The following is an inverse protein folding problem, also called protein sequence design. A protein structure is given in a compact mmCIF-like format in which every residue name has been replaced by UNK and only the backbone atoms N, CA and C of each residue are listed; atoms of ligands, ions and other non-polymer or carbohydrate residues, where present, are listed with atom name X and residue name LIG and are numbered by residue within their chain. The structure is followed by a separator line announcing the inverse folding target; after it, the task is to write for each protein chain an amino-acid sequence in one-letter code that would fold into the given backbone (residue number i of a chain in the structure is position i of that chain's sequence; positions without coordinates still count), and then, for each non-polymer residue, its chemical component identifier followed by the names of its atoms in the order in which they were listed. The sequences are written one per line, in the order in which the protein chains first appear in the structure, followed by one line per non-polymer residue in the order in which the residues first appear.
data_IF_906934216737
#
_entry.id   IF_906934216737
#
_cell.length_a   1.000
_cell.length_b   1.000
_cell.length_c   1.000
_cell.angle_alpha   90.00
_cell.angle_beta   90.00
_cell.angle_gamma   90.00
#
_symmetry.space_group_name_H-M   'P 1'
#
loop_
_entity.id
_entity.type
_entity.pdbx_description
1 polymer ?
#
# COMPACT_ATOMS: atom_id res chain seq x y z
N UNK A 1 59.03 -53.79 2.43
CA UNK A 1 58.59 -52.82 1.40
C UNK A 1 57.58 -52.43 1.23
N UNK A 2 56.99 -51.41 2.15
CA UNK A 2 55.58 -51.01 2.09
C UNK A 2 55.40 -49.89 0.78
N UNK A 3 54.05 -50.37 0.57
CA UNK A 3 53.61 -49.44 -1.06
C UNK A 3 52.43 -48.48 -0.13
N UNK A 4 52.65 -47.40 0.22
CA UNK A 4 51.98 -46.54 0.04
C UNK A 4 50.91 -46.37 -0.61
N UNK A 5 49.74 -46.88 -0.59
CA UNK A 5 48.31 -46.46 -1.55
C UNK A 5 47.73 -44.40 -0.67
N UNK A 6 48.32 -43.49 -1.48
CA UNK A 6 47.85 -42.47 -1.46
C UNK A 6 45.77 -42.32 -2.16
N UNK A 7 45.30 -42.08 -1.05
CA UNK A 7 43.92 -42.05 -1.59
C UNK A 7 43.58 -40.38 -1.86
N UNK A 8 43.66 -39.77 -2.81
CA UNK A 8 42.96 -38.59 -3.18
C UNK A 8 41.78 -38.87 -2.70
N UNK A 9 41.08 -38.08 -1.70
CA UNK A 9 39.60 -37.65 -2.08
C UNK A 9 39.65 -36.24 -2.63
N UNK A 10 38.76 -36.21 -3.59
CA UNK A 10 38.15 -35.15 -4.51
C UNK A 10 36.90 -34.69 -3.72
N UNK A 11 37.12 -33.64 -2.94
CA UNK A 11 36.16 -32.81 -2.35
C UNK A 11 35.23 -32.06 -3.06
N UNK A 12 34.19 -32.60 -4.18
CA UNK A 12 33.46 -31.60 -4.74
C UNK A 12 32.97 -30.53 -3.83
N UNK A 13 32.94 -29.35 -3.74
CA UNK A 13 32.70 -28.07 -3.05
C UNK A 13 31.29 -28.39 -4.20
N UNK A 14 29.95 -28.42 -4.33
CA UNK A 14 28.99 -27.83 -4.70
C UNK A 14 28.85 -26.62 -4.59
N UNK A 15 29.49 -25.55 -5.21
CA UNK A 15 28.91 -24.29 -5.48
C UNK A 15 27.69 -24.08 -5.49
N UNK A 16 26.73 -23.91 -4.04
CA UNK A 16 25.09 -23.69 -4.84
C UNK A 16 25.17 -22.26 -4.84
N UNK A 17 25.35 -21.60 -6.24
CA UNK A 17 24.78 -19.91 -6.16
C UNK A 17 23.78 -19.59 -5.48
N UNK A 18 23.40 -19.16 -4.85
CA UNK A 18 22.32 -18.55 -4.09
C UNK A 18 21.43 -18.28 -5.08
N UNK A 19 20.29 -19.05 -5.60
CA UNK A 19 19.18 -18.27 -6.66
C UNK A 19 18.65 -17.36 -6.47
N UNK A 20 18.87 -16.16 -6.84
CA UNK A 20 18.55 -14.93 -6.57
C UNK A 20 17.38 -14.44 -7.42
N UNK A 21 16.18 -14.66 -6.67
CA UNK A 21 14.61 -14.33 -6.94
C UNK A 21 14.96 -13.20 -8.26
N UNK A 22 14.65 -13.37 -9.70
CA UNK A 22 14.79 -12.23 -10.32
C UNK A 22 13.70 -11.12 -9.81
N UNK A 23 14.24 -9.59 -9.55
CA UNK A 23 13.24 -8.50 -8.93
C UNK A 23 12.86 -8.14 -10.43
N UNK A 24 11.42 -7.71 -10.41
CA UNK A 24 10.59 -7.13 -11.18
C UNK A 24 9.68 -6.28 -10.86
N UNK A 25 9.90 -5.00 -11.13
CA UNK A 25 8.94 -3.72 -10.79
C UNK A 25 7.45 -3.94 -11.58
N UNK A 26 6.64 -3.58 -10.26
CA UNK A 26 5.14 -3.30 -10.43
C UNK A 26 5.14 -2.33 -10.07
N UNK A 27 4.67 -0.97 -10.78
CA UNK A 27 4.50 0.67 -9.94
C UNK A 27 2.92 0.70 -9.99
N UNK A 28 2.01 1.09 -8.73
CA UNK A 28 0.51 1.72 -9.17
C UNK A 28 1.06 3.10 -9.33
N UNK A 29 0.36 3.52 -9.63
CA UNK A 29 -0.09 5.67 -9.81
C UNK A 29 -1.62 5.47 -9.76
N UNK A 30 -1.83 6.77 -8.74
CA UNK A 30 -3.42 6.84 -8.04
C UNK A 30 -3.43 8.43 -8.35
N UNK A 31 -4.46 8.67 -9.02
CA UNK A 31 -4.62 9.95 -9.65
C UNK A 31 -6.37 10.18 -8.78
N UNK A 32 -6.26 11.48 -8.01
CA UNK A 32 -7.51 12.01 -7.40
C UNK A 32 -8.33 12.32 -8.15
N UNK A 33 -9.42 12.57 -8.26
CA UNK A 33 -10.32 12.97 -9.37
C UNK A 33 -11.89 13.63 -8.54
N UNK A 34 -11.70 15.09 -7.47
CA UNK A 34 -12.25 15.25 -5.97
C UNK A 34 -13.78 15.57 -7.02
N UNK A 35 -13.85 15.97 -8.56
CA UNK A 35 -15.16 16.40 -8.52
C UNK A 35 -15.99 15.89 -9.15
N UNK A 36 -15.82 14.19 -9.14
CA UNK A 36 -16.24 12.70 -9.33
C UNK A 36 -16.60 11.63 -8.48
N UNK A 37 -15.83 11.96 -7.01
CA UNK A 37 -15.67 11.30 -5.97
C UNK A 37 -14.62 9.99 -6.04
N UNK A 38 -14.07 10.06 -7.26
CA UNK A 38 -12.92 8.88 -7.57
C UNK A 38 -11.84 9.06 -7.76
N UNK A 39 -10.83 7.77 -7.95
CA UNK A 39 -9.95 7.86 -7.97
C UNK A 39 -9.48 6.97 -9.24
N UNK A 40 -8.77 7.29 -10.00
CA UNK A 40 -7.98 6.43 -11.65
C UNK A 40 -6.93 5.93 -11.00
N UNK A 41 -6.73 4.47 -11.26
CA UNK A 41 -5.36 3.74 -10.79
C UNK A 41 -4.85 3.32 -11.77
N UNK A 42 -3.94 3.36 -12.14
CA UNK A 42 -3.01 2.23 -13.03
C UNK A 42 -2.01 1.54 -12.59
N UNK A 43 -1.90 0.33 -12.75
CA UNK A 43 -1.23 -0.39 -12.54
C UNK A 43 0.11 -0.78 -13.45
N UNK A 44 1.08 -0.91 -13.58
CA UNK A 44 1.81 -1.05 -14.43
C UNK A 44 3.52 -2.11 -14.43
N UNK A 45 3.40 -3.31 -15.06
CA UNK A 45 4.17 -4.03 -14.97
C UNK A 45 5.44 -4.06 -16.05
N UNK A 46 6.80 -3.97 -15.06
CA UNK A 46 7.57 -4.08 -15.97
C UNK A 46 7.77 -4.94 -17.14
N UNK A 47 8.58 -4.85 -18.30
CA UNK A 47 9.17 -5.65 -19.00
C UNK A 47 9.73 -6.71 -18.89
N UNK A 48 9.06 -8.15 -19.25
CA UNK A 48 9.79 -9.54 -18.79
C UNK A 48 9.38 -9.59 -17.17
N UNK A 49 8.19 -9.21 -16.87
CA UNK A 49 7.49 -9.58 -16.05
C UNK A 49 6.88 -10.46 -15.86
N UNK A 50 7.26 -11.78 -15.01
CA UNK A 50 6.81 -12.90 -15.33
C UNK A 50 5.29 -13.22 -14.44
N UNK A 51 4.44 -12.73 -14.63
CA UNK A 51 2.88 -12.28 -14.52
C UNK A 51 1.85 -13.08 -15.57
N UNK A 52 1.58 -14.14 -15.18
CA UNK A 52 0.40 -14.98 -15.98
C UNK A 52 -0.68 -13.99 -16.06
N UNK A 53 -1.19 -14.29 -14.59
CA UNK A 53 -2.18 -13.13 -14.54
C UNK A 53 -3.07 -12.85 -13.16
N UNK A 54 -3.52 -11.69 -13.03
CA UNK A 54 -3.78 -11.33 -11.74
C UNK A 54 -5.73 -11.41 -12.04
N UNK A 55 -5.79 -12.09 -10.81
CA UNK A 55 -7.67 -12.21 -10.63
C UNK A 55 -7.93 -11.51 -9.60
N UNK A 56 -9.04 -10.35 -9.88
CA UNK A 56 -9.19 -9.29 -8.74
C UNK A 56 -10.46 -10.03 -8.55
N UNK A 57 -10.28 -9.63 -7.25
CA UNK A 57 -12.05 -9.36 -6.24
C UNK A 57 -12.60 -7.92 -6.14
N UNK A 58 -13.41 -7.41 -6.50
CA UNK A 58 -14.12 -6.31 -7.42
C UNK A 58 -15.15 -6.10 -6.11
N UNK A 59 -15.24 -6.88 -5.37
CA UNK A 59 -16.22 -6.93 -4.32
C UNK A 59 -17.89 -6.36 -4.52
N UNK A 60 -18.27 -5.18 -4.27
CA UNK A 60 -19.57 -4.57 -4.74
C UNK A 60 -19.62 -3.98 -6.15
N UNK A 61 -20.85 -4.48 -6.90
CA UNK A 61 -20.85 -3.78 -8.18
C UNK A 61 -20.70 -2.52 -8.17
N UNK A 62 -19.87 -1.55 -8.83
CA UNK A 62 -20.20 -0.36 -9.01
C UNK A 62 -19.19 0.33 -8.52
N UNK A 63 -18.20 -0.50 -7.37
CA UNK A 63 -17.00 -0.02 -6.78
C UNK A 63 -15.72 0.30 -7.55
N UNK A 64 -15.51 -0.47 -8.82
CA UNK A 64 -15.23 0.19 -9.90
C UNK A 64 -14.91 -0.44 -11.54
N UNK A 65 -14.88 0.47 -12.31
CA UNK A 65 -15.01 1.32 -13.49
C UNK A 65 -14.31 0.92 -14.28
N UNK A 66 -14.20 0.94 -15.45
CA UNK A 66 -13.56 1.85 -16.81
C UNK A 66 -12.27 1.16 -16.88
N UNK A 67 -12.41 -0.09 -16.67
CA UNK A 67 -11.41 -1.07 -17.14
C UNK A 67 -10.72 -0.88 -18.58
N UNK A 68 -9.60 -0.69 -18.35
CA UNK A 68 -8.41 -0.59 -20.15
C UNK A 68 -7.42 -1.09 -19.68
N UNK A 69 -6.65 -2.34 -20.33
CA UNK A 69 -5.45 -2.90 -19.84
C UNK A 69 -4.74 -3.09 -21.67
N UNK A 70 -3.13 -2.94 -21.43
CA UNK A 70 -2.68 -3.79 -22.30
C UNK A 70 -2.39 -5.24 -22.35
N UNK A 71 -2.85 -5.72 -22.94
CA UNK A 71 -3.45 -7.72 -22.74
C UNK A 71 -4.64 -8.30 -22.90
N UNK A 72 -4.79 -8.81 -22.06
CA UNK A 72 -6.53 -8.88 -22.03
C UNK A 72 -7.33 -8.79 -21.01
N UNK A 73 -8.19 -8.23 -21.00
CA UNK A 73 -8.97 -7.59 -19.46
C UNK A 73 -10.62 -8.71 -19.81
N UNK A 74 -10.73 -9.53 -18.62
CA UNK A 74 -11.85 -10.36 -18.48
C UNK A 74 -12.78 -10.09 -17.30
N UNK A 75 -13.90 -9.69 -17.78
CA UNK A 75 -15.00 -9.46 -16.52
C UNK A 75 -15.87 -10.26 -16.01
N UNK A 76 -15.46 -11.63 -15.05
CA UNK A 76 -16.31 -13.01 -15.20
C UNK A 76 -17.41 -12.85 -14.56
N UNK A 77 -17.79 -12.04 -13.56
CA UNK A 77 -18.81 -11.53 -12.72
C UNK A 77 -18.55 -9.68 -12.29
N UNK A 78 -20.01 -9.05 -11.84
CA UNK A 78 -19.74 -7.75 -11.33
C UNK A 78 -18.85 -7.55 -10.49
N UNK A 79 -18.27 -9.24 -10.05
CA UNK A 79 -17.49 -8.89 -8.44
C UNK A 79 -16.42 -9.34 -8.64
N UNK A 80 -15.90 -9.91 -9.87
CA UNK A 80 -14.72 -10.56 -10.71
C UNK A 80 -14.06 -10.08 -11.92
N UNK A 81 -12.68 -9.94 -11.86
CA UNK A 81 -12.28 -9.89 -13.36
C UNK A 81 -10.72 -10.41 -13.70
N UNK A 82 -10.56 -10.80 -14.23
CA UNK A 82 -8.82 -11.56 -14.53
C UNK A 82 -8.06 -10.54 -16.04
N UNK A 83 -7.21 -9.82 -15.45
CA UNK A 83 -6.05 -9.48 -16.55
C UNK A 83 -4.96 -10.04 -16.48
N UNK A 84 -5.00 -10.59 -17.86
CA UNK A 84 -3.79 -11.14 -18.71
C UNK A 84 -2.67 -10.17 -19.16
N UNK A 85 -1.85 -10.13 -18.65
CA UNK A 85 -1.04 -8.77 -19.23
C UNK A 85 0.06 -9.17 -20.63
N UNK A 86 -0.06 -8.00 -21.53
CA UNK A 86 0.64 -8.50 -22.60
C UNK A 86 2.10 -8.75 -22.66
N UNK A 87 2.56 -8.74 -23.92
CA UNK A 87 4.20 -8.89 -24.00
C UNK A 87 4.31 -7.79 -23.80
N UNK A 88 5.61 -7.58 -23.30
CA UNK A 88 6.94 -6.37 -23.05
C UNK A 88 5.69 -5.50 -21.89
N UNK A 89 6.21 -4.43 -21.18
CA UNK A 89 5.65 -3.83 -20.52
C UNK A 89 3.79 -3.51 -20.40
N UNK A 90 3.18 -3.93 -19.85
CA UNK A 90 1.69 -3.79 -19.67
C UNK A 90 1.27 -2.88 -18.51
N UNK A 91 0.32 -2.62 -18.21
CA UNK A 91 -0.46 -1.75 -17.79
C UNK A 91 -1.72 -1.97 -17.98
N UNK A 92 -2.73 -1.42 -16.50
CA UNK A 92 -4.08 -1.94 -16.07
C UNK A 92 -4.72 -0.59 -15.51
N UNK A 93 -5.84 -0.33 -16.20
CA UNK A 93 -5.92 0.97 -15.94
C UNK A 93 -7.76 0.69 -15.53
N UNK A 94 -7.95 1.66 -14.10
CA UNK A 94 -9.43 1.97 -13.92
C UNK A 94 -9.84 2.68 -12.88
N UNK A 95 -11.21 2.98 -12.58
CA UNK A 95 -11.65 4.17 -12.07
C UNK A 95 -12.06 3.20 -10.51
N UNK A 96 -12.00 3.75 -9.46
CA UNK A 96 -12.75 3.48 -8.05
C UNK A 96 -13.61 4.25 -7.81
N UNK A 97 -14.12 4.17 -7.03
CA UNK A 97 -15.62 4.92 -6.35
C UNK A 97 -14.92 5.47 -4.88
N UNK A 98 -14.79 6.64 -4.05
CA UNK A 98 -13.77 6.78 -3.01
C UNK A 98 -15.05 6.35 -1.91
N UNK A 99 -15.74 7.63 -2.06
CA UNK A 99 -16.81 7.61 -0.60
C UNK A 99 -17.09 6.42 -0.62
N UNK A 100 -17.46 6.22 0.67
CA UNK A 100 -17.89 4.83 1.21
C UNK A 100 -18.61 4.94 2.64
N UNK A 101 -19.80 4.71 2.49
CA UNK A 101 -20.74 5.24 3.92
C UNK A 101 -20.45 3.51 4.89
N UNK A 102 -20.34 3.98 5.59
CA UNK A 102 -20.35 2.47 7.15
C UNK A 102 -21.47 2.52 7.51
N UNK A 103 -21.95 3.67 7.70
CA UNK A 103 -23.31 3.86 8.38
C UNK A 103 -24.68 4.85 7.61
N UNK A 104 -25.64 5.41 7.66
CA UNK A 104 -26.17 6.93 7.09
C UNK A 104 -25.84 7.46 7.60
N UNK A 105 -24.91 8.60 6.59
CA UNK A 105 -23.75 9.70 6.67
C UNK A 105 -23.12 10.14 7.48
N UNK A 106 -22.50 8.26 7.54
CA UNK A 106 -20.86 8.17 8.43
C UNK A 106 -20.15 7.61 7.17
N UNK A 107 -19.15 7.81 7.32
CA UNK A 107 -18.09 8.07 6.06
C UNK A 107 -17.05 6.88 6.71
N UNK A 108 -16.48 5.74 5.51
CA UNK A 108 -14.92 5.22 6.76
C UNK A 108 -13.47 5.11 5.42
N UNK A 109 -14.08 5.96 3.80
CA UNK A 109 -13.75 6.75 3.04
C UNK A 109 -14.33 7.41 2.49
N UNK A 110 -13.30 8.76 1.98
CA UNK A 110 -13.97 10.08 1.68
C UNK A 110 -13.03 10.68 0.78
N UNK A 111 -13.58 11.53 -0.20
CA UNK A 111 -12.64 12.31 -0.99
C UNK A 111 -13.56 13.57 -0.90
N UNK A 112 -12.90 14.86 -0.69
CA UNK A 112 -13.80 16.36 -0.60
C UNK A 112 -12.94 17.13 -2.17
N UNK A 113 -13.35 18.41 -2.17
CA UNK A 113 -12.52 19.05 -2.86
C UNK A 113 -11.07 19.27 -2.49
N UNK A 114 -10.57 19.28 -0.92
CA UNK A 114 -9.94 19.85 -0.39
C UNK A 114 -8.68 18.83 -0.27
N UNK A 115 -9.65 17.59 0.19
CA UNK A 115 -8.89 15.98 0.85
C UNK A 115 -9.58 14.71 0.84
N UNK A 116 -8.47 13.89 0.84
CA UNK A 116 -8.97 12.55 0.96
C UNK A 116 -8.54 11.81 1.64
N UNK A 117 -9.36 10.97 2.63
CA UNK A 117 -9.27 9.88 3.71
C UNK A 117 -9.43 8.71 3.13
N UNK A 118 -8.88 7.68 2.75
CA UNK A 118 -9.43 6.36 2.48
C UNK A 118 -7.90 5.32 3.23
N UNK A 119 -8.65 3.78 2.61
CA UNK A 119 -7.64 2.74 2.36
C UNK A 119 -7.09 2.52 1.54
N UNK A 120 -5.71 2.32 1.30
CA UNK A 120 -5.28 1.67 0.35
C UNK A 120 -5.40 0.34 -0.67
N UNK A 121 -6.09 -0.30 0.67
CA UNK A 121 -6.85 -1.84 0.43
C UNK A 121 -8.57 -1.53 -0.53
N UNK A 122 -8.87 -0.27 -0.83
CA UNK A 122 -10.43 0.09 -1.41
C UNK A 122 -9.70 0.40 -2.94
N UNK A 123 -8.38 1.30 -2.90
CA UNK A 123 -7.85 1.62 -4.20
C UNK A 123 -7.11 0.58 -5.51
N UNK A 124 -6.73 -0.77 -3.97
CA UNK A 124 -6.59 -2.07 -5.03
C UNK A 124 -7.21 -2.98 -4.78
N UNK A 125 -7.96 -3.69 -5.51
CA UNK A 125 -8.45 -5.27 -5.02
C UNK A 125 -7.99 -5.76 -4.16
N UNK A 126 -8.48 -7.22 -3.50
CA UNK A 126 -7.92 -8.15 -3.34
C UNK A 126 -7.04 -8.80 -4.44
N UNK A 127 -6.11 -9.58 -4.95
CA UNK A 127 -5.60 -10.35 -6.45
C UNK A 127 -5.51 -11.42 -5.96
N UNK A 128 -5.53 -12.57 -6.69
CA UNK A 128 -4.89 -14.30 -7.17
C UNK A 128 -3.55 -13.99 -7.70
N UNK A 129 -2.66 -13.36 -7.36
CA UNK A 129 -1.64 -13.67 -8.76
C UNK A 129 -0.96 -15.20 -9.03
N UNK A 130 -0.97 -15.23 -10.81
CA UNK A 130 -0.46 -16.06 -11.32
C UNK A 130 0.92 -15.97 -11.64
N UNK A 131 1.42 -16.26 -11.44
CA UNK A 131 3.37 -16.49 -11.83
C UNK A 131 4.14 -17.16 -12.19
N UNK A 132 5.40 -16.99 -13.03
CA UNK A 132 6.38 -18.04 -13.19
C UNK A 132 6.90 -17.98 -11.48
N UNK A 133 7.51 -19.48 -11.57
CA UNK A 133 8.66 -19.39 -10.24
C UNK A 133 9.85 -18.58 -10.18
N UNK A 134 10.07 -18.45 -8.77
CA UNK A 134 11.37 -17.47 -8.46
C UNK A 134 11.44 -15.96 -8.92
N UNK A 135 9.90 -15.20 -9.10
CA UNK A 135 10.32 -14.21 -8.95
C UNK A 135 9.93 -13.15 -7.67
N UNK A 136 10.29 -12.25 -7.25
CA UNK A 136 9.71 -11.67 -6.52
C UNK A 136 9.41 -9.84 -7.21
N UNK A 137 8.28 -9.72 -7.16
CA UNK A 137 7.95 -8.22 -7.45
C UNK A 137 8.27 -7.09 -6.37
N UNK A 138 8.64 -6.19 -6.70
CA UNK A 138 8.91 -4.61 -5.98
C UNK A 138 7.84 -3.87 -5.82
N UNK A 139 7.17 -3.51 -5.35
CA UNK A 139 5.97 -2.45 -5.65
C UNK A 139 6.49 -1.32 -5.41
N UNK A 140 6.17 -0.03 -5.80
CA UNK A 140 6.10 1.47 -5.88
C UNK A 140 4.54 2.11 -6.13
N UNK A 141 4.14 3.28 -5.40
CA UNK A 141 2.84 3.65 -5.37
C UNK A 141 2.86 5.33 -5.49
N UNK A 142 2.62 5.70 -5.94
CA UNK A 142 2.99 7.08 -6.63
C UNK A 142 1.41 7.50 -6.48
N UNK A 143 1.43 9.16 -6.22
CA UNK A 143 0.31 9.67 -6.21
C UNK A 143 0.15 11.00 -7.24
N UNK A 144 -0.79 11.17 -8.11
CA UNK A 144 -0.59 12.78 -8.71
C UNK A 144 -1.58 13.21 -8.02
N UNK A 145 -1.36 14.35 -7.58
CA UNK A 145 -2.22 15.20 -6.48
C UNK A 145 -2.62 16.53 -7.35
N UNK A 146 -4.46 16.61 -7.03
CA UNK A 146 -5.21 17.64 -8.13
C UNK A 146 -4.31 19.19 -7.85
N UNK A 147 -4.81 20.17 -8.55
CA UNK A 147 -4.33 21.33 -8.22
C UNK A 147 -4.58 22.06 -6.89
N UNK A 148 -4.00 22.79 -6.06
CA UNK A 148 -4.03 22.82 -4.65
C UNK A 148 -3.96 22.04 -3.67
N UNK A 149 -3.85 20.66 -3.63
CA UNK A 149 -3.60 19.58 -2.69
C UNK A 149 -1.41 19.68 -2.59
N UNK A 150 -1.23 19.55 -1.47
CA UNK A 150 -0.16 19.82 -1.31
C UNK A 150 0.53 18.92 -0.65
N UNK A 151 -0.03 17.41 0.22
CA UNK A 151 0.71 16.31 0.12
C UNK A 151 0.22 15.06 0.36
N UNK A 152 0.89 13.58 0.70
CA UNK A 152 0.00 12.51 0.87
C UNK A 152 0.42 12.08 1.83
N UNK A 153 0.27 11.08 2.29
CA UNK A 153 0.45 10.23 3.74
C UNK A 153 0.41 8.85 3.33
N UNK A 154 0.92 7.86 3.68
CA UNK A 154 0.87 5.99 3.80
C UNK A 154 1.55 5.40 4.89
N UNK A 155 1.19 4.80 5.14
CA UNK A 155 2.00 3.68 6.25
C UNK A 155 2.79 3.06 5.49
N UNK A 156 3.36 3.51 4.34
CA UNK A 156 4.64 2.88 3.66
C UNK A 156 5.77 3.96 3.59
N UNK A 157 6.96 3.61 3.40
CA UNK A 157 8.56 4.20 4.00
C UNK A 157 8.16 5.08 2.43
N UNK A 158 8.58 6.08 2.75
CA UNK A 158 7.91 7.12 1.35
C UNK A 158 9.71 7.67 0.64
N UNK A 159 9.99 7.66 -0.44
CA UNK A 159 10.89 7.30 -1.72
C UNK A 159 11.32 8.30 -2.65
N UNK A 160 10.12 8.74 -2.33
CA UNK A 160 10.63 10.41 -3.12
C UNK A 160 9.01 11.27 -2.90
N UNK A 161 8.67 12.64 -3.12
CA UNK A 161 7.86 13.33 -3.07
C UNK A 161 6.76 13.08 -3.76
N UNK A 162 6.16 12.12 -3.33
CA UNK A 162 3.90 11.61 -3.37
C UNK A 162 4.76 10.12 -3.82
N UNK A 163 5.95 9.61 -3.10
CA UNK A 163 6.53 8.21 -3.91
C UNK A 163 6.41 7.45 -2.17
N UNK A 164 6.08 5.81 -2.75
CA UNK A 164 6.11 5.27 -1.59
C UNK A 164 6.69 3.77 -1.82
N UNK A 165 7.72 3.14 -1.52
CA UNK A 165 7.74 1.52 -1.36
C UNK A 165 6.89 0.50 -1.07
N UNK A 166 5.82 -0.14 -1.56
CA UNK A 166 5.67 -1.21 -0.79
C UNK A 166 6.38 -2.72 -0.90
N UNK A 167 6.24 -2.93 0.67
CA UNK A 167 7.27 -4.17 0.97
C UNK A 167 6.68 -4.81 1.84
N UNK A 168 6.05 -6.02 1.65
CA UNK A 168 4.95 -6.66 2.35
C UNK A 168 5.58 -8.23 2.63
N UNK A 169 7.11 -8.61 3.10
CA UNK A 169 7.51 -9.55 3.28
C UNK A 169 6.36 -10.91 3.05
N UNK A 170 5.31 -10.95 3.68
CA UNK A 170 4.39 -11.63 4.10
C UNK A 170 3.50 -12.07 3.09
N UNK A 171 3.53 -11.45 1.95
CA UNK A 171 2.52 -11.43 0.62
C UNK A 171 3.15 -11.68 -0.30
N UNK A 172 2.56 -12.55 -1.48
CA UNK A 172 3.07 -12.75 -2.40
C UNK A 172 2.56 -11.70 -3.47
N UNK A 173 1.78 -11.17 -3.20
CA UNK A 173 1.43 -9.66 -4.02
C UNK A 173 0.97 -8.58 -3.33
N UNK A 174 2.21 -7.74 -3.46
CA UNK A 174 2.97 -6.56 -2.74
C UNK A 174 1.36 -5.26 -3.55
N UNK A 175 0.45 -5.09 -3.23
CA UNK A 175 -0.78 -3.68 -3.51
C UNK A 175 -0.69 -2.76 -2.02
N UNK A 176 -1.31 -1.84 -2.36
CA UNK A 176 -1.06 -0.52 -1.50
C UNK A 176 -2.40 -1.01 -0.40
N UNK A 177 -2.06 -0.85 1.08
CA UNK A 177 -2.87 -1.44 1.72
C UNK A 177 -2.59 0.02 3.26
N UNK A 178 -3.72 -0.46 3.85
CA UNK A 178 -3.48 0.68 5.32
C UNK A 178 -3.86 1.48 4.81
N UNK A 179 -4.13 2.81 5.61
CA UNK A 179 -4.88 4.39 5.50
C UNK A 179 -3.24 5.06 4.70
N UNK A 180 -4.57 5.77 4.19
CA UNK A 180 -3.74 7.05 3.13
C UNK A 180 -4.71 8.18 3.41
N UNK A 181 -3.87 9.31 3.37
CA UNK A 181 -4.45 10.71 3.77
C UNK A 181 -3.66 11.59 2.89
N UNK A 182 -4.72 12.07 1.79
CA UNK A 182 -4.18 13.50 0.69
C UNK A 182 -4.93 14.25 0.57
N UNK A 183 -4.05 15.73 0.22
CA UNK A 183 -4.68 16.94 -0.28
C UNK A 183 -4.03 18.44 1.12
N UNK A 184 -4.75 19.30 1.24
CA UNK A 184 -4.63 19.98 2.46
C UNK A 184 -4.30 19.21 3.60
N UNK A 185 -2.83 18.84 4.11
CA UNK A 185 -2.91 17.63 4.79
C UNK A 185 -1.92 18.49 5.95
N UNK A 186 -2.05 18.56 7.08
CA UNK A 186 -1.14 18.64 8.19
C UNK A 186 -0.49 17.21 8.76
N UNK A 187 0.86 17.37 9.00
CA UNK A 187 1.27 16.19 9.33
C UNK A 187 2.57 16.81 10.32
N UNK A 188 2.12 15.58 11.36
CA UNK A 188 3.37 16.36 12.47
C UNK A 188 4.48 14.86 12.19
N UNK A 189 5.79 14.71 12.01
CA UNK A 189 6.69 13.12 12.35
C UNK A 189 7.39 13.61 12.89
N UNK A 190 8.05 12.46 13.42
CA UNK A 190 8.87 12.27 13.94
C UNK A 190 9.68 10.59 14.49
N UNK A 191 11.04 10.40 14.92
CA UNK A 191 11.55 8.77 14.74
C UNK A 191 11.41 8.93 16.04
N UNK A 192 11.16 7.11 16.22
CA UNK A 192 10.77 6.77 17.59
C UNK A 192 11.32 4.77 17.46
N UNK A 193 12.05 4.69 18.14
CA UNK A 193 13.37 4.35 17.72
C UNK A 193 13.68 4.04 16.38
N UNK A 194 13.44 2.33 15.80
CA UNK A 194 13.91 2.68 14.37
C UNK A 194 12.15 3.05 13.17
N UNK A 195 11.28 3.42 13.71
CA UNK A 195 10.31 3.41 13.57
C UNK A 195 9.77 5.19 12.95
N UNK A 196 9.58 5.25 11.62
CA UNK A 196 9.16 6.70 11.00
C UNK A 196 7.99 7.16 11.36
N UNK A 197 7.47 8.02 12.30
CA UNK A 197 5.75 8.06 12.69
C UNK A 197 5.97 9.34 12.27
N UNK A 198 4.65 9.06 11.51
CA UNK A 198 3.79 10.51 10.73
C UNK A 198 2.30 10.20 11.46
N UNK A 199 1.34 11.45 11.95
CA UNK A 199 0.69 11.88 12.59
C UNK A 199 -0.28 12.86 11.43
N UNK A 200 -0.91 12.89 10.82
CA UNK A 200 -1.79 13.38 9.70
C UNK A 200 -3.20 13.86 9.77
N UNK A 201 -3.72 14.85 9.40
CA UNK A 201 -4.76 14.60 9.09
C UNK A 201 -5.07 15.99 7.90
N UNK A 202 -6.49 15.60 7.46
CA UNK A 202 -6.38 16.96 6.59
C UNK A 202 -6.60 18.88 7.56
N UNK A 203 -6.94 19.48 7.12
CA UNK A 203 -6.54 20.87 7.78
C UNK A 203 -7.99 21.21 8.07
N UNK A 204 -8.18 21.97 9.65
CA UNK A 204 -9.26 22.42 9.65
C UNK A 204 -10.04 20.64 10.67
N UNK A 205 -9.66 19.96 10.40
CA UNK A 205 -10.35 18.21 10.68
C UNK A 205 -10.30 18.26 12.50
N UNK A 206 -9.92 19.37 13.38
CA UNK A 206 -9.43 19.36 14.83
C UNK A 206 -8.32 18.03 15.54
N UNK A 207 -7.65 17.30 14.41
CA UNK A 207 -7.40 16.21 15.27
C UNK A 207 -5.88 16.61 16.05
N UNK A 208 -5.81 16.23 17.36
CA UNK A 208 -4.37 17.15 18.04
C UNK A 208 -3.61 16.35 17.85
N UNK A 209 -2.55 16.29 16.71
CA UNK A 209 -1.45 15.76 15.95
C UNK A 209 -0.34 15.63 17.11
N UNK A 210 -0.15 16.29 18.05
CA UNK A 210 0.84 17.29 19.28
C UNK A 210 0.85 15.94 20.26
N UNK A 211 -0.63 16.19 20.79
CA UNK A 211 -0.80 15.46 22.13
C UNK A 211 -0.74 13.84 21.63
N UNK A 212 -1.30 13.57 20.17
CA UNK A 212 -1.19 12.05 19.61
C UNK A 212 0.45 11.66 19.86
N UNK A 213 1.52 12.58 18.88
CA UNK A 213 3.27 12.49 19.12
C UNK A 213 3.67 12.14 21.02
N UNK A 214 3.19 12.94 21.65
CA UNK A 214 3.83 12.98 22.71
C UNK A 214 2.91 11.82 23.49
N UNK A 215 1.84 11.24 23.87
CA UNK A 215 1.54 10.14 23.83
C UNK A 215 2.28 8.60 23.21
N UNK A 216 2.44 8.76 22.07
CA UNK A 216 3.19 7.51 21.36
C UNK A 216 4.64 7.38 21.87
N UNK A 217 5.03 9.00 22.03
CA UNK A 217 6.96 8.85 22.80
C UNK A 217 6.84 8.62 23.91
N UNK A 218 5.35 8.94 24.87
CA UNK A 218 5.86 8.34 26.11
C UNK A 218 5.29 6.48 26.13
N UNK A 219 4.44 6.34 25.86
CA UNK A 219 4.56 4.76 25.62
C UNK A 219 5.40 3.94 24.22
N UNK A 220 6.46 4.45 23.73
CA UNK A 220 6.44 3.88 23.03
C UNK A 220 8.04 2.72 23.50
N UNK A 221 8.58 3.06 24.50
CA UNK A 221 9.56 2.23 25.25
C UNK A 221 8.72 0.81 25.62
N UNK A 222 7.89 0.72 26.10
CA UNK A 222 6.85 -0.01 26.26
C UNK A 222 6.27 -1.28 25.27
N UNK A 223 5.52 -0.53 24.16
CA UNK A 223 5.80 -0.95 22.87
C UNK A 223 7.00 -1.58 22.37
N UNK A 224 8.03 -1.25 22.06
CA UNK A 224 9.20 -2.14 21.85
C UNK A 224 9.52 -3.15 22.73
N UNK A 225 9.63 -2.80 24.62
CA UNK A 225 9.84 -3.68 25.12
C UNK A 225 8.48 -5.40 24.92
N UNK A 226 7.82 -5.26 24.80
CA UNK A 226 6.77 -6.34 24.34
C UNK A 226 7.36 -6.58 22.46
N UNK A 227 6.94 -5.72 21.65
CA UNK A 227 7.29 -6.12 20.25
C UNK A 227 8.96 -6.23 19.61
N UNK A 228 9.39 -7.02 19.52
CA UNK A 228 10.95 -6.97 19.01
C UNK A 228 11.21 -6.49 18.12
N UNK A 229 10.32 -6.00 16.93
CA UNK A 229 10.79 -5.51 15.35
C UNK A 229 9.73 -4.12 15.65
N UNK A 230 10.74 -3.33 15.29
CA UNK A 230 10.35 -1.47 15.08
C UNK A 230 9.49 -1.84 13.30
N UNK A 231 8.60 -1.25 13.16
CA UNK A 231 7.94 -1.62 11.79
C UNK A 231 8.83 -0.40 11.55
N UNK A 232 9.11 -0.16 9.81
CA UNK A 232 9.78 0.48 9.17
C UNK A 232 9.02 2.44 9.03
N UNK A 233 7.44 2.30 9.23
CA UNK A 233 6.57 2.82 9.48
C UNK A 233 5.56 2.72 10.52
N UNK A 234 4.93 3.67 10.83
CA UNK A 234 3.75 4.17 11.30
C UNK A 234 3.29 5.39 10.84
N UNK A 235 1.48 5.18 10.33
CA UNK A 235 0.70 6.13 10.21
C UNK A 235 -0.22 6.46 10.89
N UNK A 236 -0.90 7.29 11.59
CA UNK A 236 -2.24 8.07 12.45
C UNK A 236 -2.51 9.08 11.67
N UNK A 237 -3.72 8.71 11.30
CA UNK A 237 -4.87 9.23 10.48
C UNK A 237 -6.40 9.65 11.36
N UNK A 238 -6.07 10.77 11.27
CA UNK A 238 -7.58 11.44 11.99
C UNK A 238 -8.33 12.59 10.99
N UNK A 239 -9.60 12.51 10.92
CA UNK A 239 -10.79 13.25 10.58
C UNK A 239 -11.66 13.43 11.41
N UNK A 240 -12.54 14.70 11.20
CA UNK A 240 -13.87 14.95 12.25
C UNK A 240 -15.18 14.21 11.66
N UNK A 241 -15.92 14.57 12.10
CA UNK A 241 -17.63 14.35 11.54
C UNK A 241 -17.50 14.82 9.71
N UNK A 242 -17.90 14.29 8.70
CA UNK A 242 -19.28 13.16 9.13
C UNK A 242 -18.17 11.80 8.85
N UNK A 243 -16.98 11.60 8.98
CA UNK A 243 -16.35 10.44 9.36
C UNK A 243 -16.47 9.86 10.42
N UNK A 244 -16.88 8.53 10.10
CA UNK A 244 -16.71 7.68 11.33
C UNK A 244 -16.19 7.68 12.72
N UNK A 245 -16.92 7.77 13.75
CA UNK A 245 -16.95 7.88 14.80
C UNK A 245 -16.03 6.68 16.02
N UNK A 246 -14.81 6.21 14.94
CA UNK A 246 -14.33 5.07 15.92
C UNK A 246 -12.67 4.66 15.56
N UNK A 247 -12.22 3.99 15.95
CA UNK A 247 -10.81 3.60 15.50
C UNK A 247 -10.78 2.60 14.70
N UNK A 248 -9.38 2.37 13.87
CA UNK A 248 -9.77 1.58 13.11
C UNK A 248 -8.02 1.13 12.62
N UNK A 249 -7.58 -0.01 12.97
CA UNK A 249 -5.98 -0.70 12.55
C UNK A 249 -6.31 -0.74 11.16
N UNK A 250 -4.96 -0.58 10.24
CA UNK A 250 -4.65 -1.21 9.14
C UNK A 250 -3.29 -1.49 9.10
N UNK A 251 -2.81 -1.76 7.70
CA UNK A 251 -1.47 -2.30 7.92
C UNK A 251 -0.28 -0.37 7.73
N UNK A 252 0.52 -0.62 9.54
CA UNK A 252 1.43 0.30 9.95
C UNK A 252 0.93 1.24 9.65
N UNK A 253 -0.63 1.21 10.07
CA UNK A 253 -1.28 2.32 10.18
C UNK A 253 -2.69 2.28 11.38
N UNK A 254 -3.36 3.77 11.43
CA UNK A 254 -4.17 3.73 12.60
C UNK A 254 -5.22 4.80 12.31
N UNK A 255 -6.54 4.93 12.02
CA UNK A 255 -7.36 5.68 12.04
C UNK A 255 -7.81 6.32 13.26
N UNK A 256 -8.37 7.41 13.87
CA UNK A 256 -8.70 8.03 14.80
C UNK A 256 -10.01 8.86 14.30
N UNK A 257 -11.17 8.98 14.83
CA UNK A 257 -11.91 10.06 14.37
C UNK A 257 -11.28 11.48 15.68
N UNK A 258 -11.20 12.58 15.21
CA UNK A 258 -10.70 13.86 15.89
C UNK A 258 -11.37 14.19 17.17
N UNK A 259 -12.45 13.84 17.15
CA UNK A 259 -13.24 14.14 18.79
C UNK A 259 -12.92 13.23 19.68
N UNK A 260 -12.35 11.87 19.27
CA UNK A 260 -11.82 11.16 20.49
C UNK A 260 -11.24 11.43 21.64
N UNK A 261 -10.99 11.11 22.56
CA UNK A 261 -10.22 11.57 23.51
C UNK A 261 -9.15 10.77 23.86
N UNK A 262 -7.62 10.89 24.01
CA UNK A 262 -6.72 10.03 23.58
C UNK A 262 -6.36 9.67 25.36
#
# INVERSE_FOLDING_TARGET
MLIRRLLLSVVLLSLSTPLWAKKVDMDYRVRFLPDVEQAEVSLTLADGAPVISLAFNLGEEGVYSDFKADGQWTQDSPAQGTWQPGKGKSSLTYRVRINHERSPGRFDARITKDWALLRGDDLVPAVKLRQEDKTQLVSRLQFDLPKGWKSVETGWPRIGKNKFRIDNPLRKFDRPTGWVVAGKVGTRRAQLGQTDVAIAAPVGEGMRRMDVMTLLTFVWPQVQAVFPRDPAKLLIVGAGDPMWRGGLSATNSYYMHSNRPL
#
